data_IF_121890354843
#
_entry.id   IF_121890354843
#
_cell.length_a   1.000
_cell.length_b   1.000
_cell.length_c   1.000
_cell.angle_alpha   90.00
_cell.angle_beta   90.00
_cell.angle_gamma   90.00
#
_symmetry.space_group_name_H-M   'P 1'
#
loop_
_entity.id
_entity.type
_entity.pdbx_description
1 polymer ?
#
# COMPACT_ATOMS: atom_id res chain seq x y z
N UNK A 1 26.55 -1.08 5.80
CA UNK A 1 25.54 -0.85 5.60
C UNK A 1 24.87 0.26 6.98
N UNK A 2 24.95 1.37 7.17
CA UNK A 2 24.54 2.58 8.09
C UNK A 2 22.52 1.47 8.40
N UNK A 3 22.06 1.28 9.62
CA UNK A 3 20.92 1.64 9.77
C UNK A 3 21.08 2.75 10.05
N UNK A 4 19.21 3.27 9.77
CA UNK A 4 19.25 4.72 10.06
C UNK A 4 18.32 4.18 11.76
N UNK A 5 18.01 4.99 12.54
CA UNK A 5 17.46 4.87 13.85
C UNK A 5 16.01 5.86 13.52
N UNK A 6 14.90 4.81 14.07
CA UNK A 6 13.76 6.11 13.80
C UNK A 6 12.70 5.09 12.89
N UNK A 7 11.66 6.09 12.49
CA UNK A 7 11.00 5.18 11.59
C UNK A 7 10.82 6.33 9.95
N UNK A 8 11.05 5.37 8.76
CA UNK A 8 11.23 5.76 7.66
C UNK A 8 10.30 7.18 7.68
N UNK A 9 10.41 8.40 7.00
CA UNK A 9 9.60 9.34 6.74
C UNK A 9 8.86 8.92 5.38
N UNK A 10 8.97 8.26 4.92
CA UNK A 10 7.64 8.03 3.85
C UNK A 10 7.90 6.23 3.72
N UNK A 11 6.58 5.54 3.38
CA UNK A 11 6.84 3.92 3.36
C UNK A 11 6.10 4.01 1.41
N UNK A 12 6.28 3.58 1.10
CA UNK A 12 5.97 3.22 -0.29
C UNK A 12 5.55 1.87 -0.40
N UNK A 13 4.54 0.57 -0.28
CA UNK A 13 3.87 -0.19 -0.55
C UNK A 13 3.38 -0.68 -1.53
N UNK A 14 3.77 -1.54 -2.46
CA UNK A 14 2.82 -2.10 -4.04
C UNK A 14 2.22 -3.14 -3.07
N UNK A 15 0.95 -3.16 -3.68
CA UNK A 15 -0.36 -4.39 -3.41
C UNK A 15 -0.22 -5.10 -3.94
N UNK A 16 0.30 -6.15 -3.78
CA UNK A 16 0.23 -7.81 -4.88
C UNK A 16 -0.97 -7.98 -4.63
N UNK A 17 -1.50 -8.52 -5.98
CA UNK A 17 -2.99 -9.52 -5.84
C UNK A 17 -3.68 -10.35 -4.86
N UNK A 18 -1.96 -11.65 -4.05
CA UNK A 18 -2.20 -11.99 -2.78
C UNK A 18 -2.41 -11.30 -1.59
N UNK A 19 -2.00 -10.50 -1.19
CA UNK A 19 -1.69 -9.74 0.09
C UNK A 19 -3.07 -10.12 0.93
N UNK A 20 -2.84 -10.68 1.32
CA UNK A 20 -4.34 -10.84 2.81
C UNK A 20 -4.35 -9.63 3.31
N UNK A 21 -5.78 -9.51 2.85
CA UNK A 21 -6.30 -8.01 3.91
C UNK A 21 -5.33 -8.10 5.40
N UNK A 22 -5.20 -9.07 6.02
CA UNK A 22 -4.45 -9.51 7.42
C UNK A 22 -3.20 -8.88 7.27
N UNK A 23 -2.48 -8.81 6.75
CA UNK A 23 -1.18 -8.20 6.16
C UNK A 23 -1.10 -6.98 6.19
N UNK A 24 -2.09 -6.22 5.12
CA UNK A 24 -2.25 -4.53 5.17
C UNK A 24 -2.69 -4.05 6.50
N UNK A 25 -3.74 -4.56 7.25
CA UNK A 25 -3.52 -4.10 8.07
C UNK A 25 -2.52 -3.86 9.34
N UNK A 26 -1.89 -5.07 9.33
CA UNK A 26 -0.78 -5.12 10.69
C UNK A 26 0.35 -4.26 10.34
N UNK A 27 0.60 -3.66 8.95
CA UNK A 27 1.53 -3.05 8.24
C UNK A 27 0.91 -1.93 9.17
N UNK A 28 0.00 -1.30 7.87
CA UNK A 28 -0.55 0.01 8.22
C UNK A 28 -1.02 0.59 9.88
N UNK A 29 -1.24 -0.15 10.57
CA UNK A 29 -1.15 0.00 12.21
C UNK A 29 0.48 0.40 12.25
N UNK A 30 1.32 -0.90 12.30
CA UNK A 30 2.71 -0.37 12.68
C UNK A 30 3.03 0.69 12.49
N UNK A 31 3.21 1.09 10.89
CA UNK A 31 3.40 1.84 10.47
C UNK A 31 3.26 3.31 10.74
N UNK A 32 1.79 4.01 11.15
CA UNK A 32 1.12 4.81 12.11
C UNK A 32 1.20 4.83 13.78
N UNK A 33 1.71 3.55 14.20
CA UNK A 33 2.62 3.77 15.50
C UNK A 33 3.56 4.26 15.78
N UNK A 34 4.52 3.53 14.96
CA UNK A 34 5.82 4.31 14.96
C UNK A 34 6.30 5.19 14.62
N UNK A 35 5.28 5.79 13.73
CA UNK A 35 5.02 7.74 13.51
C UNK A 35 5.24 7.75 11.82
N UNK A 36 5.12 6.87 11.09
CA UNK A 36 6.04 7.21 9.72
C UNK A 36 5.07 8.38 9.38
N UNK A 37 5.51 9.63 8.67
CA UNK A 37 4.54 10.71 8.54
C UNK A 37 3.94 10.47 6.93
N UNK A 38 4.06 9.89 6.17
CA UNK A 38 3.72 9.55 4.88
C UNK A 38 3.60 8.29 4.25
N UNK A 39 2.48 7.45 4.17
CA UNK A 39 2.58 5.97 3.60
C UNK A 39 1.43 6.11 2.36
N UNK A 40 2.18 5.26 1.04
CA UNK A 40 1.74 5.41 -0.09
C UNK A 40 1.30 3.60 -0.50
N UNK A 41 0.04 3.82 -0.73
CA UNK A 41 -0.52 2.69 -0.94
C UNK A 41 -0.83 2.39 -2.55
N UNK A 42 0.19 1.43 -3.19
CA UNK A 42 -0.03 1.38 -4.60
C UNK A 42 -0.60 0.05 -4.83
N UNK A 43 -1.55 0.41 -5.61
CA UNK A 43 -2.16 -1.25 -6.72
C UNK A 43 -1.94 -0.67 -8.04
N UNK A 44 -0.74 -1.29 -8.70
CA UNK A 44 -0.11 -1.46 -9.97
C UNK A 44 -1.41 -1.49 -10.86
N UNK A 45 -2.51 -1.89 -10.78
CA UNK A 45 -3.09 -2.46 -12.24
C UNK A 45 -4.55 -2.73 -11.47
N UNK A 46 -5.18 -1.73 -12.20
CA UNK A 46 -5.14 -0.43 -12.36
C UNK A 46 -4.53 0.53 -11.97
N UNK A 47 -3.49 1.40 -12.36
CA UNK A 47 -2.55 2.24 -11.26
C UNK A 47 -3.21 3.23 -10.56
N UNK A 48 -3.46 3.31 -9.35
CA UNK A 48 -3.88 4.04 -8.48
C UNK A 48 -3.13 4.10 -6.64
N UNK A 49 -2.97 4.75 -6.68
CA UNK A 49 -2.28 5.47 -5.55
C UNK A 49 -2.87 6.08 -4.22
N UNK A 50 -3.22 5.33 -2.88
CA UNK A 50 -3.83 6.03 -1.92
C UNK A 50 -2.67 6.75 -1.17
N UNK A 51 -2.76 7.99 -0.78
CA UNK A 51 -1.87 8.57 0.20
C UNK A 51 -2.39 8.91 1.46
N UNK A 52 -1.81 8.34 2.31
CA UNK A 52 -2.37 8.12 3.84
C UNK A 52 -1.46 9.22 4.82
N UNK A 53 -1.12 9.94 5.51
CA UNK A 53 -0.72 11.37 6.37
C UNK A 53 -1.31 10.54 7.93
N UNK A 54 0.05 10.17 8.45
CA UNK A 54 -0.15 10.10 9.89
C UNK A 54 -0.60 11.04 10.99
N UNK A 55 -1.83 11.07 11.36
CA UNK A 55 -2.39 11.44 12.71
C UNK A 55 -2.47 11.09 13.29
N UNK A 56 -1.62 11.43 15.02
CA UNK A 56 -1.47 11.03 16.34
C UNK A 56 -1.43 9.12 16.01
N UNK A 57 -0.93 8.91 15.24
CA UNK A 57 -0.54 7.17 15.39
C UNK A 57 -1.63 6.23 14.29
N UNK A 58 -2.33 7.32 13.91
CA UNK A 58 -3.48 6.38 13.13
C UNK A 58 -3.37 7.55 11.09
N UNK A 59 -3.64 6.67 10.68
CA UNK A 59 -3.89 6.91 9.24
C UNK A 59 -4.76 7.45 8.41
N UNK A 60 -4.91 9.19 7.81
CA UNK A 60 -5.95 9.59 7.55
C UNK A 60 -5.44 9.88 6.15
N UNK A 61 -6.64 8.96 5.18
CA UNK A 61 -6.96 9.15 3.40
C UNK A 61 -6.55 10.79 2.96
N UNK A 62 -5.12 11.10 2.37
CA UNK A 62 -5.23 12.72 2.07
C UNK A 62 -5.97 12.50 0.92
N UNK A 63 -5.48 11.72 -0.56
CA UNK A 63 -6.24 11.41 -1.76
C UNK A 63 -6.19 10.12 -2.30
N UNK A 64 -6.36 10.24 -3.30
CA UNK A 64 -6.26 8.86 -4.17
C UNK A 64 -6.15 9.39 -5.51
N UNK A 65 -5.35 8.80 -6.02
CA UNK A 65 -4.38 9.63 -7.35
C UNK A 65 -4.52 8.43 -8.35
N UNK A 66 -4.83 8.86 -9.54
CA UNK A 66 -4.86 7.74 -11.07
C UNK A 66 -3.99 8.55 -11.86
N UNK A 67 -3.76 7.90 -12.96
CA UNK A 67 -2.73 8.08 -14.63
C UNK A 67 -2.76 9.00 -14.98
N UNK A 68 -3.82 9.94 -14.61
CA UNK A 68 -3.67 11.41 -14.61
C UNK A 68 -2.92 12.28 -14.26
N UNK A 69 -2.41 11.82 -12.76
CA UNK A 69 -1.93 13.05 -12.09
C UNK A 69 -0.79 13.01 -12.01
N UNK A 70 0.22 14.34 -11.18
CA UNK A 70 1.32 14.29 -11.04
C UNK A 70 1.15 14.05 -9.29
N UNK A 71 1.71 12.95 -8.69
CA UNK A 71 1.94 12.80 -7.14
C UNK A 71 3.26 13.41 -6.99
N UNK A 72 2.92 14.50 -5.61
CA UNK A 72 3.94 14.77 -4.82
C UNK A 72 4.07 14.18 -3.38
N UNK A 73 5.29 13.99 -3.04
CA UNK A 73 5.42 13.32 -1.64
C UNK A 73 5.24 15.51 -0.63
N UNK A 74 4.77 14.81 0.57
CA UNK A 74 4.84 16.34 1.44
C UNK A 74 6.30 16.06 2.11
N UNK A 75 6.53 15.01 2.77
CA UNK A 75 7.67 15.18 3.39
C UNK A 75 9.12 14.80 2.24
N UNK A 76 8.91 14.41 1.16
CA UNK A 76 9.91 14.45 0.31
C UNK A 76 9.54 15.85 -1.00
N UNK A 77 9.41 17.06 -0.81
CA UNK A 77 8.42 17.88 -1.77
C UNK A 77 9.37 18.04 -3.11
N UNK A 78 10.41 17.70 -3.19
CA UNK A 78 11.47 17.18 -4.65
C UNK A 78 11.05 15.84 -5.35
N UNK A 79 10.29 15.13 -4.69
CA UNK A 79 10.02 13.67 -5.19
C UNK A 79 8.22 14.00 -5.86
N UNK A 80 8.18 14.13 -7.07
CA UNK A 80 7.39 14.16 -7.93
C UNK A 80 7.54 13.07 -9.14
N UNK A 81 6.28 12.79 -8.94
CA UNK A 81 5.95 11.43 -10.06
C UNK A 81 4.56 11.71 -11.04
N UNK A 82 5.31 11.68 -12.21
CA UNK A 82 3.99 11.71 -13.41
C UNK A 82 3.36 10.20 -13.25
N UNK A 83 2.14 10.25 -12.51
CA UNK A 83 1.46 8.81 -12.61
C UNK A 83 1.32 8.16 -14.25
N UNK A 84 1.23 8.63 -15.22
CA UNK A 84 0.84 8.68 -16.70
C UNK A 84 1.97 7.83 -17.01
N UNK A 85 3.47 8.27 -17.00
CA UNK A 85 4.88 7.97 -17.19
C UNK A 85 5.03 6.58 -16.44
N UNK A 86 4.77 6.56 -15.24
CA UNK A 86 4.94 5.18 -14.81
C UNK A 86 4.34 4.50 -15.11
N UNK A 87 2.83 4.41 -15.30
CA UNK A 87 2.05 3.63 -15.51
C UNK A 87 2.76 2.69 -17.10
N UNK A 88 3.29 3.63 -17.91
CA UNK A 88 3.99 2.95 -19.06
C UNK A 88 5.00 2.35 -18.80
N UNK A 89 5.40 2.98 -17.50
CA UNK A 89 6.94 2.18 -16.91
C UNK A 89 6.59 0.43 -16.84
N UNK A 90 5.26 0.24 -16.15
CA UNK A 90 5.31 -1.11 -15.11
C UNK A 90 5.34 -1.92 -16.39
N UNK A 91 5.87 -3.25 -15.69
CA UNK A 91 5.22 -4.12 -16.79
C UNK A 91 3.82 -4.44 -16.59
N UNK A 92 3.01 -4.92 -17.53
CA UNK A 92 2.27 -5.97 -17.03
C UNK A 92 2.07 -6.85 -16.14
N UNK A 93 0.91 -6.96 -15.82
CA UNK A 93 0.77 -7.84 -14.84
C UNK A 93 0.54 -9.08 -15.16
N UNK A 94 1.12 -10.61 -14.52
CA UNK A 94 0.01 -11.78 -15.05
C UNK A 94 -1.52 -11.76 -14.85
N UNK A 95 -2.00 -12.12 -15.61
CA UNK A 95 -3.28 -12.51 -15.13
C UNK A 95 -3.69 -13.17 -13.72
N UNK A 96 -4.14 -13.10 -12.85
CA UNK A 96 -4.64 -13.29 -12.04
C UNK A 96 -4.94 -14.66 -12.28
N UNK A 97 -4.11 -15.90 -11.92
CA UNK A 97 -4.64 -17.30 -11.82
C UNK A 97 -5.24 -17.33 -10.78
N UNK A 98 -5.96 -18.18 -10.66
CA UNK A 98 -7.30 -18.32 -9.91
C UNK A 98 -7.17 -17.73 -8.84
N UNK A 99 -7.49 -16.76 -8.05
CA UNK A 99 -7.93 -16.43 -6.66
C UNK A 99 -7.93 -17.01 -5.93
N UNK A 100 -6.90 -18.25 -4.76
CA UNK A 100 -6.10 -18.96 -4.09
C UNK A 100 -7.28 -18.01 -2.96
N UNK A 101 -8.55 -18.55 -3.03
CA UNK A 101 -9.54 -18.66 -2.05
C UNK A 101 -9.02 -19.66 -1.04
N UNK A 102 -8.44 -19.29 0.16
CA UNK A 102 -8.94 -20.38 1.33
C UNK A 102 -9.98 -20.41 1.71
N UNK A 103 -9.90 -21.91 1.39
CA UNK A 103 -11.06 -22.77 1.31
C UNK A 103 -11.65 -22.77 3.21
N UNK A 104 -13.02 -22.15 3.21
CA UNK A 104 -13.15 -22.01 4.47
C UNK A 104 -13.12 -23.20 5.50
N UNK A 105 -12.08 -23.05 6.28
CA UNK A 105 -11.98 -24.23 7.46
C UNK A 105 -12.72 -24.76 7.65
N UNK A 106 -12.74 -25.99 7.53
CA UNK A 106 -14.15 -27.20 7.94
C UNK A 106 -13.80 -26.90 9.65
N UNK A 107 -14.24 -26.16 10.79
CA UNK A 107 -14.81 -25.78 11.70
C UNK A 107 -16.60 -26.19 11.70
N UNK A 108 -16.86 -26.19 10.92
CA UNK A 108 -18.74 -26.14 10.72
C UNK A 108 -18.90 -28.17 10.57
N UNK A 109 -18.55 -28.89 11.34
CA UNK A 109 -19.42 -30.15 11.35
C UNK A 109 -18.40 -31.10 12.79
N UNK A 110 -19.17 -30.39 14.03
CA UNK A 110 -19.02 -30.56 14.83
C UNK A 110 -20.31 -30.77 16.06
N UNK A 111 -21.78 -31.21 15.51
CA UNK A 111 -22.66 -31.44 16.41
C UNK A 111 -23.20 -32.52 16.07
N UNK A 112 -22.57 -33.54 17.13
CA UNK A 112 -23.34 -34.62 17.39
C UNK A 112 -23.94 -34.08 19.06
#
# INVERSE_FOLDING_TARGET
>A
IRFQDGPPELVIEVLSPSTLRHDKLRKLNLYAKEGVPEYWLVTPHPLLIEVLENFEGSFLTRGVYGVEHTLRSRVFPELSIDLNALADALPPQPPIEDEVRETVPTYADSRR
#
